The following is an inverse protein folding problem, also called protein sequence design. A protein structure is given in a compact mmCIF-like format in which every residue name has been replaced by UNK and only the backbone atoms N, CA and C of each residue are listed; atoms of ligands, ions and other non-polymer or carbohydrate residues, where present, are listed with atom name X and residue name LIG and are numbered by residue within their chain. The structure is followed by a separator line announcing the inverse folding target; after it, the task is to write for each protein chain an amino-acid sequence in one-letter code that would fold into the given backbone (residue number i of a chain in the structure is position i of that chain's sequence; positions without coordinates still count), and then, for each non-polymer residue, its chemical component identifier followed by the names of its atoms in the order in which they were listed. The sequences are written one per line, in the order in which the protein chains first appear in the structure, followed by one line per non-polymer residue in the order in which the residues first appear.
data_IF_382992504200
#
_entry.id   IF_382992504200
#
_cell.length_a   1.000
_cell.length_b   1.000
_cell.length_c   1.000
_cell.angle_alpha   90.00
_cell.angle_beta   90.00
_cell.angle_gamma   90.00
#
_symmetry.space_group_name_H-M   'P 1'
#
loop_
_entity.id
_entity.type
_entity.pdbx_description
1 polymer ?
#
# COMPACT_ATOMS: atom_id res chain seq x y z
N UNK A 1 11.70 -2.06 -14.72
CA UNK A 1 12.11 -1.74 -13.72
C UNK A 1 11.87 0.17 -13.17
N UNK A 2 11.30 0.48 -14.27
CA UNK A 2 11.18 2.27 -14.36
C UNK A 2 10.00 2.21 -13.35
N UNK A 3 8.90 1.45 -13.12
CA UNK A 3 7.96 1.79 -12.31
C UNK A 3 7.56 1.94 -10.98
N UNK A 4 8.53 0.47 -10.66
CA UNK A 4 8.82 0.66 -8.90
C UNK A 4 9.57 1.47 -8.30
N UNK A 5 10.48 1.98 -8.69
CA UNK A 5 11.64 3.31 -8.49
C UNK A 5 10.84 4.40 -8.13
N UNK A 6 9.75 5.13 -9.18
CA UNK A 6 8.84 5.79 -8.99
C UNK A 6 8.18 5.69 -7.73
N UNK A 7 7.24 4.71 -7.80
CA UNK A 7 5.98 4.57 -6.91
C UNK A 7 6.79 4.78 -5.30
N UNK A 8 7.58 4.16 -5.30
CA UNK A 8 8.61 4.60 -4.02
C UNK A 8 8.41 5.94 -3.62
N UNK A 9 8.85 6.54 -4.53
CA UNK A 9 9.04 7.94 -4.55
C UNK A 9 8.22 8.88 -4.20
N UNK A 10 6.89 8.45 -5.29
CA UNK A 10 5.67 8.78 -5.18
C UNK A 10 4.96 8.76 -3.72
N UNK A 11 4.97 7.35 -3.27
CA UNK A 11 4.91 6.94 -1.72
C UNK A 11 4.96 7.96 -0.76
N UNK A 12 6.86 8.09 -0.69
CA UNK A 12 7.36 9.34 -0.05
C UNK A 12 7.11 10.25 0.11
N UNK A 13 6.51 11.50 -1.42
CA UNK A 13 5.99 12.59 -1.50
C UNK A 13 4.41 12.72 -0.36
N UNK A 14 4.02 11.48 -0.81
CA UNK A 14 2.77 11.28 -0.10
C UNK A 14 2.59 11.47 1.57
N UNK A 15 3.79 10.77 1.73
CA UNK A 15 3.94 10.53 3.04
C UNK A 15 3.95 12.16 3.96
N UNK A 16 5.02 13.16 3.23
CA UNK A 16 5.56 14.11 3.32
C UNK A 16 4.11 15.11 3.57
N UNK A 17 3.76 14.97 2.77
CA UNK A 17 2.26 15.60 2.17
C UNK A 17 1.46 15.56 3.61
N UNK A 18 1.19 14.12 3.80
CA UNK A 18 0.68 14.03 4.76
C UNK A 18 0.83 14.18 6.26
N UNK A 19 1.98 14.41 6.79
CA UNK A 19 2.37 14.64 7.89
C UNK A 19 2.66 16.10 8.10
N UNK A 20 2.67 17.24 7.08
CA UNK A 20 2.40 18.63 7.04
C UNK A 20 0.60 18.71 7.15
N UNK A 21 0.11 18.16 6.52
CA UNK A 21 -1.59 18.05 6.65
C UNK A 21 -1.89 17.77 8.21
N UNK A 22 -1.20 16.97 8.47
CA UNK A 22 -1.96 16.71 9.91
C UNK A 22 -0.74 17.28 11.10
N UNK A 23 -0.05 18.46 10.80
CA UNK A 23 1.14 19.23 11.74
C UNK A 23 0.11 20.52 11.44
N UNK A 24 -0.94 21.01 10.68
CA UNK A 24 -1.83 21.64 10.59
C UNK A 24 -1.97 22.80 9.22
N UNK A 25 -0.98 22.11 8.30
CA UNK A 25 -1.28 22.87 6.82
C UNK A 25 -1.81 22.65 6.35
N UNK A 26 -2.75 23.42 5.03
CA UNK A 26 -3.92 23.19 4.41
C UNK A 26 -3.41 22.89 2.81
N UNK A 27 -4.33 21.76 3.04
CA UNK A 27 -3.32 20.91 1.37
C UNK A 27 -4.28 21.91 0.51
N UNK A 28 -2.57 21.91 -0.06
CA UNK A 28 -3.00 22.92 -1.65
C UNK A 28 -3.54 21.82 -2.73
N UNK A 29 -4.11 22.02 -3.59
CA UNK A 29 -4.66 21.35 -4.41
C UNK A 29 -3.91 21.73 -6.03
N UNK A 30 -2.80 21.79 -6.10
CA UNK A 30 -2.04 22.39 -7.20
C UNK A 30 -2.03 21.28 -8.52
N UNK A 31 -1.48 21.60 -9.07
CA UNK A 31 -1.53 20.37 -10.40
C UNK A 31 -0.46 19.32 -10.25
N UNK A 32 0.61 20.01 -9.83
CA UNK A 32 1.34 18.72 -9.40
C UNK A 32 0.94 17.86 -7.87
N UNK A 33 0.29 18.65 -6.84
CA UNK A 33 -0.35 17.89 -5.71
C UNK A 33 -1.62 16.69 -6.56
N UNK A 34 -2.64 17.65 -7.16
CA UNK A 34 -3.51 16.50 -7.48
C UNK A 34 -2.76 15.18 -8.87
N UNK A 35 -2.02 15.00 -9.39
CA UNK A 35 -1.31 14.86 -10.72
C UNK A 35 -0.38 13.73 -9.54
N UNK A 36 0.06 13.52 -8.63
CA UNK A 36 0.72 12.58 -7.39
C UNK A 36 -0.34 12.26 -6.83
N UNK A 37 -1.08 12.92 -6.05
CA UNK A 37 -2.74 11.78 -5.42
C UNK A 37 -3.16 11.03 -6.83
N UNK A 38 -3.36 11.48 -7.89
CA UNK A 38 -4.24 10.16 -8.77
C UNK A 38 -3.24 9.46 -9.34
N UNK A 39 -1.85 9.70 -9.53
CA UNK A 39 -0.99 8.39 -9.82
C UNK A 39 -0.86 7.75 -8.40
N UNK A 40 -0.57 8.19 -7.39
CA UNK A 40 -0.18 7.17 -6.01
C UNK A 40 -1.73 6.56 -5.49
N UNK A 41 -2.79 7.09 -5.95
CA UNK A 41 -3.74 6.38 -5.66
C UNK A 41 -4.35 5.12 -6.51
N UNK A 42 -3.63 4.81 -7.98
CA UNK A 42 -3.81 3.85 -8.60
C UNK A 42 -3.00 2.86 -7.81
N UNK A 43 -2.23 2.67 -7.40
CA UNK A 43 -1.13 1.92 -7.22
C UNK A 43 -1.01 1.69 -5.50
N UNK A 44 -2.11 2.35 -5.33
CA UNK A 44 -3.09 1.57 -3.87
C UNK A 44 -4.46 1.40 -3.87
N UNK A 45 -4.50 0.96 -5.36
CA UNK A 45 -6.27 0.38 -5.60
C UNK A 45 -7.07 1.15 -5.31
N UNK A 46 -7.04 2.43 -5.46
CA UNK A 46 -7.96 3.57 -5.45
C UNK A 46 -8.42 4.06 -6.71
N UNK A 47 -9.70 3.70 -7.12
CA UNK A 47 -9.96 4.02 -8.67
C UNK A 47 -10.05 5.14 -9.31
N UNK A 48 -9.45 5.58 -10.28
CA UNK A 48 -9.06 6.77 -11.22
C UNK A 48 -10.53 7.76 -10.82
N UNK A 49 -11.79 7.44 -11.13
CA UNK A 49 -13.10 7.65 -11.02
C UNK A 49 -13.15 8.29 -9.85
N UNK A 50 -12.82 7.71 -8.97
CA UNK A 50 -13.01 8.13 -7.31
C UNK A 50 -11.66 9.19 -7.09
N UNK A 51 -10.46 9.30 -7.42
CA UNK A 51 -9.72 9.84 -7.27
C UNK A 51 -10.13 11.30 -7.57
N UNK A 52 -10.29 11.07 -9.13
CA UNK A 52 -10.92 12.41 -9.75
C UNK A 52 -12.32 13.35 -9.22
N UNK A 53 -12.90 12.75 -8.54
CA UNK A 53 -14.26 13.10 -7.47
C UNK A 53 -13.49 13.69 -6.72
N UNK A 54 -12.95 12.96 -5.67
CA UNK A 54 -12.28 13.54 -4.29
C UNK A 54 -11.26 14.79 -4.38
N UNK A 55 -10.73 15.19 -5.84
CA UNK A 55 -9.89 16.19 -6.32
C UNK A 55 -10.87 17.61 -6.45
N UNK A 56 -12.42 17.23 -6.38
CA UNK A 56 -13.18 18.41 -7.10
C UNK A 56 -13.30 19.47 -5.59
N UNK A 57 -12.79 18.92 -4.26
CA UNK A 57 -12.81 19.88 -3.40
C UNK A 57 -11.40 19.68 -2.39
N UNK A 58 -10.76 20.66 -1.85
CA UNK A 58 -9.88 20.65 -0.75
C UNK A 58 -10.37 19.64 0.53
N UNK A 59 -11.61 19.85 0.79
CA UNK A 59 -11.87 18.83 2.07
C UNK A 59 -11.45 17.12 1.49
N UNK A 60 -12.76 16.66 0.39
CA UNK A 60 -12.17 15.33 -0.28
C UNK A 60 -11.14 15.44 -0.58
N UNK A 61 -10.15 16.12 -1.28
CA UNK A 61 -8.73 16.21 -2.15
C UNK A 61 -7.83 15.32 -0.46
N UNK A 62 -8.29 15.77 1.10
CA UNK A 62 -7.38 15.76 2.04
C UNK A 62 -7.72 13.94 2.51
N UNK A 63 -9.24 13.89 2.05
CA UNK A 63 -9.96 12.60 2.95
C UNK A 63 -9.31 11.78 1.98
N UNK A 64 -8.87 11.57 0.40
CA UNK A 64 -8.22 11.36 -0.62
C UNK A 64 -6.61 11.00 -0.02
N UNK A 65 -5.96 12.12 0.16
CA UNK A 65 -4.86 11.68 1.00
C UNK A 65 -4.74 10.80 2.12
N UNK A 66 -5.14 11.23 2.75
CA UNK A 66 -5.42 9.94 4.09
C UNK A 66 -5.38 8.42 3.66
N UNK A 67 -6.53 8.49 2.98
CA UNK A 67 -7.08 7.57 2.40
C UNK A 67 -6.00 6.65 1.78
N UNK A 68 -5.24 7.07 0.79
CA UNK A 68 -3.83 6.40 0.41
C UNK A 68 -2.77 6.30 1.23
N UNK A 69 -2.70 7.19 1.78
CA UNK A 69 -1.58 7.50 3.33
C UNK A 69 -1.86 5.81 4.26
N UNK A 70 -3.10 5.80 4.74
CA UNK A 70 -3.86 4.64 5.33
C UNK A 70 -3.34 3.47 4.71
N UNK A 71 -3.49 3.25 3.36
CA UNK A 71 -3.49 2.19 2.78
C UNK A 71 -2.08 1.73 2.57
N UNK A 72 -1.02 2.07 2.11
CA UNK A 72 0.28 2.27 2.44
C UNK A 72 0.60 1.71 4.00
N UNK A 73 0.35 2.57 4.87
CA UNK A 73 0.82 1.77 6.35
C UNK A 73 0.35 0.58 6.72
N UNK A 74 -0.94 0.45 6.77
CA UNK A 74 -1.32 -1.01 6.96
C UNK A 74 -1.41 -2.00 5.91
N UNK A 75 -1.50 -2.02 4.67
CA UNK A 75 -0.92 -2.54 3.96
C UNK A 75 0.37 -3.27 4.42
N UNK A 76 1.52 -2.01 4.54
CA UNK A 76 3.12 -2.62 4.70
C UNK A 76 3.26 -3.28 6.41
N UNK A 77 2.35 -2.52 6.93
CA UNK A 77 2.14 -3.74 8.62
C UNK A 77 1.36 -4.39 8.88
N UNK A 78 0.39 -4.72 7.90
CA UNK A 78 0.37 -6.60 7.38
C UNK A 78 1.22 -7.50 6.96
N UNK A 79 1.59 -7.14 5.86
CA UNK A 79 2.44 -8.04 5.42
C UNK A 79 3.85 -8.00 5.96
N UNK A 80 4.52 -6.86 6.55
CA UNK A 80 5.64 -7.54 7.55
C UNK A 80 5.54 -8.39 8.76
N UNK A 81 4.53 -8.12 9.37
CA UNK A 81 3.84 -8.66 10.53
C UNK A 81 3.69 -10.30 9.88
N UNK A 82 2.69 -10.51 8.70
CA UNK A 82 2.90 -11.84 8.58
C UNK A 82 3.82 -12.80 7.84
N UNK A 83 4.82 -11.87 7.23
CA UNK A 83 6.06 -12.15 6.64
C UNK A 83 6.77 -12.72 7.83
N UNK A 84 7.16 -12.00 8.95
CA UNK A 84 7.48 -12.63 9.96
C UNK A 84 7.42 -13.64 10.80
N UNK A 85 5.70 -14.21 11.02
CA UNK A 85 5.15 -15.16 11.62
C UNK A 85 5.24 -16.79 10.38
N UNK A 86 5.67 -16.19 8.86
CA UNK A 86 5.56 -17.00 8.27
C UNK A 86 7.16 -17.58 8.12
N UNK A 87 8.12 -16.78 8.45
CA UNK A 87 9.51 -17.40 8.42
C UNK A 87 9.79 -17.71 9.89
N UNK A 88 9.45 -17.57 10.96
CA UNK A 88 9.28 -18.48 11.90
C UNK A 88 8.50 -20.06 11.93
N UNK A 89 7.33 -19.83 11.19
CA UNK A 89 6.87 -21.33 11.11
C UNK A 89 7.54 -22.04 10.28
N UNK A 90 7.87 -21.82 8.93
CA UNK A 90 9.05 -22.00 8.01
C UNK A 90 10.67 -22.70 8.74
N UNK A 91 10.81 -21.74 9.68
CA UNK A 91 11.72 -22.37 10.45
C UNK A 91 11.69 -23.84 11.64
N UNK A 92 10.35 -23.82 11.85
CA UNK A 92 9.90 -24.76 12.84
C UNK A 92 9.36 -26.21 11.96
N UNK A 93 9.75 -25.60 10.36
CA UNK A 93 8.90 -26.86 9.41
C UNK A 93 7.40 -26.76 9.12
N UNK A 94 6.91 -25.73 9.63
CA UNK A 94 5.22 -25.60 9.50
C UNK A 94 5.30 -25.03 8.13
N UNK A 95 5.38 -25.69 7.22
CA UNK A 95 5.02 -25.22 5.80
C UNK A 95 3.68 -24.61 5.45
N UNK A 96 2.34 -25.58 6.02
CA UNK A 96 1.29 -25.15 5.61
C UNK A 96 0.90 -23.89 6.91
N UNK A 97 1.01 -23.84 8.18
CA UNK A 97 1.17 -22.69 9.07
C UNK A 97 1.86 -21.59 7.96
N UNK A 98 2.86 -21.48 7.63
CA UNK A 98 3.44 -20.38 6.90
C UNK A 98 2.86 -20.06 5.38
N UNK A 99 2.63 -21.10 4.79
CA UNK A 99 1.82 -20.53 3.59
C UNK A 99 0.68 -19.95 4.27
N UNK A 100 -0.48 -20.06 5.04
CA UNK A 100 -1.88 -19.65 5.30
C UNK A 100 -1.32 -18.23 6.12
N UNK A 101 -0.02 -17.88 6.30
CA UNK A 101 0.23 -16.22 6.65
C UNK A 101 0.10 -15.45 5.47
N UNK A 102 0.41 -16.33 4.25
CA UNK A 102 0.56 -15.45 3.00
C UNK A 102 -0.71 -15.08 2.54
N UNK A 103 -1.86 -16.42 2.68
CA UNK A 103 -3.40 -16.65 2.05
C UNK A 103 -4.18 -15.56 2.64
N UNK A 104 -3.60 -15.64 3.98
CA UNK A 104 -4.51 -14.53 5.02
C UNK A 104 -4.12 -13.09 4.68
N UNK A 105 -3.06 -12.40 4.29
CA UNK A 105 -2.78 -11.49 3.73
C UNK A 105 -3.59 -11.22 2.27
N UNK A 106 -3.77 -12.12 1.51
CA UNK A 106 -3.92 -11.82 0.02
C UNK A 106 -5.42 -12.12 0.28
N UNK A 107 -6.30 -12.68 1.58
CA UNK A 107 -7.74 -12.13 1.30
C UNK A 107 -8.30 -10.95 1.83
N UNK A 108 -7.53 -9.68 2.38
CA UNK A 108 -7.76 -8.93 2.64
C UNK A 108 -6.98 -7.51 1.91
N UNK A 109 -6.03 -7.80 1.27
CA UNK A 109 -5.10 -6.96 0.73
C UNK A 109 -5.29 -6.79 -0.40
N UNK A 110 -5.68 -5.59 -0.68
CA UNK A 110 -5.79 -4.60 -2.04
C UNK A 110 -5.34 -4.09 -2.50
N UNK A 111 -3.79 -3.21 -1.93
CA UNK A 111 -2.29 -2.94 -2.59
C UNK A 111 -1.99 -4.14 -3.21
N UNK A 112 -1.49 -3.57 -4.61
CA UNK A 112 -1.34 -4.88 -5.49
C UNK A 112 -0.01 -5.16 -5.50
N UNK A 113 0.94 -3.89 -5.16
CA UNK A 113 2.76 -4.27 -4.94
C UNK A 113 2.43 -5.31 -3.51
N UNK A 114 1.79 -4.84 -2.42
CA UNK A 114 1.71 -6.19 -1.49
C UNK A 114 1.01 -7.55 -1.77
N UNK A 115 0.35 -7.72 -2.63
CA UNK A 115 -0.47 -8.25 -3.07
C UNK A 115 0.18 -9.44 -3.60
N UNK A 116 1.21 -8.96 -4.79
CA UNK A 116 2.40 -9.96 -5.57
C UNK A 116 3.96 -10.24 -4.32
N UNK A 117 4.18 -9.29 -3.30
CA UNK A 117 5.01 -9.73 -2.46
C UNK A 117 4.26 -11.21 -1.88
N UNK A 118 3.58 -11.04 -1.34
CA UNK A 118 2.87 -12.34 -0.49
C UNK A 118 2.13 -13.22 -1.57
N UNK A 119 2.14 -13.15 -2.86
CA UNK A 119 1.94 -14.38 -3.48
C UNK A 119 2.74 -14.54 -4.19
N UNK A 120 4.30 -14.16 -4.32
CA UNK A 120 5.73 -14.58 -4.60
C UNK A 120 6.06 -15.53 -3.14
N UNK A 121 5.76 -15.07 -2.10
CA UNK A 121 6.11 -16.27 -1.24
C UNK A 121 5.05 -17.26 -0.83
N UNK A 122 3.82 -17.61 -1.20
CA UNK A 122 3.17 -18.53 -1.23
C UNK A 122 3.45 -19.39 -2.30
N UNK A 123 3.85 -19.11 -3.54
CA UNK A 123 4.98 -19.82 -4.73
C UNK A 123 6.36 -20.33 -3.87
N UNK A 124 7.17 -19.83 -3.57
CA UNK A 124 8.39 -20.14 -2.91
C UNK A 124 8.18 -21.56 -1.75
N UNK A 125 6.80 -21.29 -1.40
CA UNK A 125 6.30 -22.13 -0.27
C UNK A 125 5.95 -23.29 -0.81
N UNK A 126 5.15 -23.11 -2.08
CA UNK A 126 4.54 -24.44 -2.53
C UNK A 126 5.80 -25.27 -2.67
N UNK A 127 7.18 -24.76 -3.70
CA UNK A 127 7.90 -25.27 -4.02
C UNK A 127 9.13 -25.93 -3.23
N UNK A 128 8.73 -26.05 -1.81
CA UNK A 128 9.27 -26.55 -0.67
C UNK A 128 8.69 -27.85 0.28
N UNK A 129 7.25 -28.23 -0.05
CA UNK A 129 6.46 -29.13 0.26
C UNK A 129 5.94 -29.53 -0.62
#
# INVERSE_FOLDING_TARGET
MKTVEAEEGDWHEIRVLDNRVRQGEVLELTDDVRDLLKRTARTVAIPEADAKTALASRDSGTALLQEIRRRITEGSNRLVDALHRMYQLREKGDLDGARQQMLDVLAVEVVPQYREVAEGEVEKLNKLS
#
